data_IF_214101822395
#
_entry.id   IF_214101822395
#
_cell.length_a   1.000
_cell.length_b   1.000
_cell.length_c   1.000
_cell.angle_alpha   90.00
_cell.angle_beta   90.00
_cell.angle_gamma   90.00
#
_symmetry.space_group_name_H-M   'P 1'
#
loop_
_entity.id
_entity.type
_entity.pdbx_description
1 polymer ?
#
# COMPACT_ATOMS: atom_id res chain seq x y z
N UNK A 1 23.93 14.83 -36.04
CA UNK A 1 23.28 14.37 -34.48
C UNK A 1 21.54 13.62 -34.76
N UNK A 2 22.01 12.26 -34.01
CA UNK A 2 20.93 11.41 -34.24
C UNK A 2 19.90 10.98 -33.10
N UNK A 3 19.10 11.70 -32.48
CA UNK A 3 18.23 11.94 -31.63
C UNK A 3 17.54 9.93 -31.81
N UNK A 4 18.12 9.27 -30.32
CA UNK A 4 17.29 7.79 -30.54
C UNK A 4 16.33 7.83 -29.60
N UNK A 5 15.12 7.67 -30.17
CA UNK A 5 13.84 7.52 -29.16
C UNK A 5 13.95 6.25 -28.73
N UNK A 6 14.02 6.18 -27.17
CA UNK A 6 13.25 5.34 -26.32
C UNK A 6 11.59 4.65 -26.99
N UNK A 7 11.49 3.45 -26.90
CA UNK A 7 10.05 2.59 -27.52
C UNK A 7 10.65 1.38 -26.34
N UNK A 8 9.65 2.02 -25.57
CA UNK A 8 9.18 0.99 -24.46
C UNK A 8 7.85 1.46 -23.56
N UNK A 9 6.90 1.22 -24.91
CA UNK A 9 5.73 1.55 -23.56
C UNK A 9 4.71 1.25 -25.30
N UNK A 10 3.87 0.51 -24.99
CA UNK A 10 2.57 -0.46 -25.60
C UNK A 10 2.46 -1.55 -25.90
N UNK A 11 1.57 -2.64 -24.98
CA UNK A 11 0.88 -3.79 -25.75
C UNK A 11 0.29 -3.35 -24.14
N UNK A 12 -1.21 -2.65 -24.36
CA UNK A 12 -2.39 -3.23 -23.53
C UNK A 12 -3.03 -2.73 -24.83
N UNK A 13 -4.34 -3.82 -24.64
CA UNK A 13 -5.74 -3.43 -24.82
C UNK A 13 -6.05 -4.74 -25.98
N UNK A 14 -7.32 -5.54 -25.87
CA UNK A 14 -7.77 -6.60 -26.86
C UNK A 14 -7.90 -8.09 -25.76
N UNK A 15 -8.81 -8.18 -24.99
CA UNK A 15 -9.61 -9.18 -25.05
C UNK A 15 -10.96 -9.21 -24.77
N UNK A 16 -11.82 -8.59 -25.97
CA UNK A 16 -13.35 -9.21 -25.78
C UNK A 16 -13.61 -10.22 -25.57
N UNK A 17 -14.46 -10.77 -24.65
CA UNK A 17 -14.96 -12.28 -24.77
C UNK A 17 -15.86 -11.72 -25.42
N UNK A 18 -16.09 -13.06 -26.61
CA UNK A 18 -16.89 -13.56 -27.61
C UNK A 18 -17.77 -15.02 -27.03
N UNK A 19 -18.77 -15.22 -26.41
CA UNK A 19 -19.26 -16.00 -26.40
C UNK A 19 -19.79 -16.50 -27.76
N UNK A 20 -19.62 -17.74 -27.91
CA UNK A 20 -20.58 -18.47 -29.12
C UNK A 20 -21.05 -19.58 -28.55
N UNK A 21 -22.16 -19.83 -28.44
CA UNK A 21 -22.60 -21.22 -28.80
C UNK A 21 -22.42 -22.02 -30.19
N UNK A 22 -21.74 -23.18 -29.75
CA UNK A 22 -21.96 -24.54 -30.16
C UNK A 22 -23.19 -25.51 -30.22
N UNK A 23 -23.84 -25.84 -31.50
CA UNK A 23 -24.91 -26.94 -31.26
C UNK A 23 -24.40 -28.10 -31.53
N UNK A 24 -25.31 -28.70 -30.44
CA UNK A 24 -25.11 -30.44 -30.09
C UNK A 24 -25.77 -30.99 -31.33
N UNK A 25 -24.60 -31.90 -32.18
CA UNK A 25 -25.12 -33.21 -32.87
C UNK A 25 -23.80 -33.90 -32.63
N UNK A 26 -24.40 -35.54 -32.35
CA UNK A 26 -23.95 -36.39 -32.99
C UNK A 26 -23.00 -37.15 -31.83
N UNK A 27 -23.06 -38.28 -31.24
CA UNK A 27 -22.54 -39.69 -30.75
C UNK A 27 -22.45 -40.62 -32.04
N UNK A 28 -20.83 -40.61 -31.84
CA UNK A 28 -20.85 -42.25 -32.42
C UNK A 28 -19.03 -42.14 -32.30
N UNK A 29 -18.68 -43.37 -31.57
CA UNK A 29 -17.20 -43.93 -31.96
C UNK A 29 -16.36 -43.53 -30.85
N UNK A 30 -16.51 -43.91 -29.71
CA UNK A 30 -15.90 -43.64 -28.68
C UNK A 30 -14.59 -44.20 -27.70
N UNK A 31 -13.38 -44.14 -28.33
CA UNK A 31 -12.72 -45.39 -28.05
C UNK A 31 -10.90 -44.45 -28.06
N UNK A 32 -11.06 -43.92 -29.13
CA UNK A 32 -9.39 -43.39 -29.96
C UNK A 32 -9.84 -42.23 -29.85
N UNK A 33 -11.07 -41.06 -29.40
CA UNK A 33 -11.24 -39.85 -29.45
C UNK A 33 -10.72 -39.24 -28.60
N UNK A 34 -10.35 -40.13 -27.03
CA UNK A 34 -10.71 -39.61 -25.57
C UNK A 34 -9.20 -39.69 -25.28
N UNK A 35 -7.78 -40.32 -25.84
CA UNK A 35 -6.79 -40.37 -25.75
C UNK A 35 -5.99 -39.37 -26.26
N UNK A 36 -6.43 -39.04 -27.29
CA UNK A 36 -6.15 -37.26 -28.40
C UNK A 36 -6.59 -36.28 -28.03
N UNK A 37 -8.07 -36.29 -27.05
CA UNK A 37 -8.58 -34.82 -26.40
C UNK A 37 -7.80 -34.47 -25.01
N UNK A 38 -6.72 -35.68 -24.77
CA UNK A 38 -6.64 -35.12 -23.13
C UNK A 38 -5.20 -34.03 -23.54
N UNK A 39 -4.46 -33.62 -24.74
CA UNK A 39 -3.47 -33.57 -24.99
C UNK A 39 -3.27 -31.85 -25.76
N UNK A 40 -4.46 -31.41 -26.02
CA UNK A 40 -4.87 -30.23 -25.97
C UNK A 40 -5.41 -29.62 -24.89
N UNK A 41 -5.88 -30.15 -24.00
CA UNK A 41 -6.48 -29.71 -23.27
C UNK A 41 -5.80 -28.59 -21.91
N UNK A 42 -5.47 -27.28 -21.76
CA UNK A 42 -4.59 -26.90 -20.90
C UNK A 42 -5.64 -26.67 -19.55
N UNK A 43 -4.83 -27.17 -18.44
CA UNK A 43 -5.17 -27.11 -16.86
C UNK A 43 -6.01 -25.99 -17.04
N UNK A 44 -6.51 -25.89 -15.93
CA UNK A 44 -7.43 -24.71 -15.24
C UNK A 44 -6.50 -23.84 -14.25
N UNK A 45 -6.99 -22.87 -13.94
CA UNK A 45 -6.59 -22.05 -13.03
C UNK A 45 -6.32 -22.45 -11.59
N UNK A 46 -7.65 -23.39 -10.71
CA UNK A 46 -7.66 -23.80 -9.92
C UNK A 46 -6.41 -25.40 -10.29
N UNK A 47 -6.27 -25.89 -11.02
CA UNK A 47 -5.53 -26.75 -11.09
C UNK A 47 -4.64 -26.41 -10.58
N UNK A 48 -3.64 -25.92 -11.38
CA UNK A 48 -2.38 -24.44 -10.97
C UNK A 48 -2.22 -24.35 -9.80
N UNK A 49 -3.15 -23.66 -9.22
CA UNK A 49 -3.10 -23.46 -7.59
C UNK A 49 -2.91 -24.62 -6.99
N UNK A 50 -3.59 -26.04 -7.20
CA UNK A 50 -3.60 -27.30 -6.32
C UNK A 50 -2.14 -27.42 -6.42
N UNK A 51 -1.31 -27.59 -7.85
CA UNK A 51 -0.13 -28.10 -8.05
C UNK A 51 1.00 -27.08 -7.04
N UNK A 52 0.79 -25.68 -6.99
CA UNK A 52 2.04 -24.85 -6.43
C UNK A 52 1.76 -24.91 -5.05
N UNK A 53 0.41 -24.98 -4.46
CA UNK A 53 -0.25 -25.18 -3.06
C UNK A 53 0.79 -26.81 -2.34
N UNK A 54 0.42 -27.83 -3.31
CA UNK A 54 0.52 -29.38 -2.87
C UNK A 54 2.69 -29.22 -2.70
N UNK A 55 3.13 -28.45 -3.82
CA UNK A 55 4.60 -28.28 -4.18
C UNK A 55 4.80 -27.41 -2.69
N UNK A 56 4.50 -26.61 -2.52
CA UNK A 56 5.01 -25.23 -1.31
C UNK A 56 4.37 -26.47 0.25
N UNK A 57 4.19 -27.45 0.06
CA UNK A 57 2.99 -28.28 1.83
C UNK A 57 2.34 -27.43 2.02
N UNK A 58 1.20 -27.12 1.73
CA UNK A 58 0.66 -25.31 2.13
C UNK A 58 -0.98 -26.25 1.92
N UNK A 59 -1.67 -25.99 3.01
CA UNK A 59 -3.03 -26.42 3.01
C UNK A 59 -3.96 -25.37 3.33
N UNK A 60 -4.56 -24.94 2.62
CA UNK A 60 -5.78 -23.74 2.32
C UNK A 60 -6.80 -24.07 3.47
N UNK A 61 -7.02 -25.12 4.45
CA UNK A 61 -7.85 -25.17 5.50
C UNK A 61 -7.32 -24.94 6.53
N UNK A 62 -5.89 -25.15 6.72
CA UNK A 62 -4.96 -25.28 7.96
C UNK A 62 -4.34 -23.66 7.71
N UNK A 63 -4.58 -23.38 7.02
CA UNK A 63 -3.68 -21.59 7.54
C UNK A 63 -4.05 -20.41 5.81
N UNK A 64 -4.40 -19.48 6.25
CA UNK A 64 -4.95 -18.04 5.35
C UNK A 64 -3.60 -18.07 4.13
N UNK A 65 -4.11 -18.44 2.77
CA UNK A 65 -3.82 -18.12 1.81
C UNK A 65 -4.16 -16.87 0.78
N UNK A 66 -3.06 -16.38 0.75
CA UNK A 66 -3.76 -14.86 -0.85
C UNK A 66 -3.05 -15.10 -1.42
N UNK A 67 -4.03 -15.38 -2.44
CA UNK A 67 -3.67 -14.98 -3.86
C UNK A 67 -3.64 -13.78 -4.71
N UNK A 68 -2.81 -13.15 -4.96
CA UNK A 68 -2.41 -11.75 -5.51
C UNK A 68 -2.28 -11.60 -6.93
N UNK A 69 -2.03 -12.28 -7.90
CA UNK A 69 -2.25 -12.98 -9.03
C UNK A 69 -2.19 -14.49 -9.53
N UNK A 70 -2.96 -14.84 -10.33
CA UNK A 70 -3.28 -15.68 -11.08
C UNK A 70 -3.43 -15.42 -12.62
N UNK A 71 -2.57 -15.34 -13.46
CA UNK A 71 -2.72 -14.99 -14.84
C UNK A 71 -1.82 -16.00 -15.56
N UNK A 72 -2.99 -16.31 -16.91
CA UNK A 72 -2.89 -17.27 -17.83
C UNK A 72 -1.52 -16.39 -19.13
N UNK A 73 -0.21 -16.81 -18.83
CA UNK A 73 0.55 -15.56 -20.27
C UNK A 73 1.76 -16.71 -20.86
N UNK A 74 1.94 -16.29 -22.18
CA UNK A 74 2.99 -16.83 -23.15
C UNK A 74 4.02 -16.24 -22.77
N UNK A 75 5.05 -17.74 -22.30
CA UNK A 75 6.26 -17.38 -22.06
C UNK A 75 6.89 -18.13 -23.00
N UNK A 76 7.60 -17.63 -24.01
CA UNK A 76 8.42 -17.65 -25.15
C UNK A 76 7.79 -18.69 -25.75
N UNK A 77 6.52 -18.51 -26.08
CA UNK A 77 5.19 -18.94 -26.68
C UNK A 77 5.00 -20.46 -26.11
N UNK A 78 4.70 -21.16 -25.28
CA UNK A 78 4.24 -21.75 -24.31
C UNK A 78 3.72 -20.72 -23.21
N UNK A 79 1.76 -21.63 -23.40
CA UNK A 79 1.17 -21.27 -22.32
C UNK A 79 1.44 -21.44 -20.74
N UNK A 80 1.30 -20.76 -19.48
CA UNK A 80 2.17 -21.23 -18.41
C UNK A 80 0.97 -20.41 -17.55
N UNK A 81 0.40 -20.55 -16.72
CA UNK A 81 0.21 -19.94 -15.00
C UNK A 81 1.53 -19.21 -14.57
N UNK A 82 1.53 -17.74 -14.21
CA UNK A 82 2.14 -17.22 -13.19
C UNK A 82 0.80 -17.35 -12.09
N UNK A 83 1.67 -17.43 -10.73
CA UNK A 83 0.67 -17.35 -9.94
C UNK A 83 1.66 -17.07 -8.36
N UNK A 84 1.43 -15.97 -7.47
CA UNK A 84 1.81 -14.84 -6.97
C UNK A 84 0.88 -15.21 -5.74
N UNK A 85 1.18 -15.69 -4.55
CA UNK A 85 0.29 -15.61 -3.58
C UNK A 85 1.31 -15.40 -1.86
N UNK A 86 0.29 -15.69 -0.99
CA UNK A 86 1.02 -15.22 0.64
C UNK A 86 0.55 -16.27 1.33
N UNK A 87 1.23 -16.23 2.33
CA UNK A 87 0.98 -16.77 3.47
C UNK A 87 1.23 -15.68 4.52
N UNK A 88 0.89 -16.29 6.20
CA UNK A 88 1.83 -15.11 6.86
C UNK A 88 2.96 -15.14 6.94
N UNK A 89 3.46 -15.64 6.82
CA UNK A 89 5.65 -15.82 6.56
C UNK A 89 6.03 -15.69 5.20
N UNK A 90 5.65 -16.01 4.43
CA UNK A 90 6.07 -16.28 3.12
C UNK A 90 5.42 -15.26 2.04
N UNK A 91 6.55 -15.34 0.88
CA UNK A 91 5.81 -14.67 -0.29
C UNK A 91 6.04 -15.94 -1.57
N UNK A 92 5.24 -16.43 -2.50
CA UNK A 92 5.75 -17.66 -3.25
C UNK A 92 4.93 -17.05 -4.56
N UNK A 93 5.77 -17.86 -5.71
CA UNK A 93 6.06 -16.72 -7.06
C UNK A 93 6.44 -18.44 -7.65
N UNK A 94 5.33 -18.99 -8.76
CA UNK A 94 5.25 -20.10 -9.55
C UNK A 94 4.87 -19.76 -10.70
N UNK A 95 5.73 -20.32 -11.50
CA UNK A 95 5.24 -20.38 -13.03
C UNK A 95 4.87 -21.86 -13.46
N UNK A 96 3.72 -22.08 -14.08
CA UNK A 96 3.30 -23.98 -14.18
C UNK A 96 3.03 -23.95 -15.79
N UNK A 97 3.60 -24.99 -16.22
CA UNK A 97 3.15 -24.95 -18.36
C UNK A 97 1.73 -25.31 -17.43
N UNK A 98 0.74 -24.45 -18.66
CA UNK A 98 -0.92 -25.35 -18.71
C UNK A 98 -0.89 -26.08 -19.19
N UNK A 99 0.00 -26.81 -20.28
CA UNK A 99 -0.47 -28.12 -21.01
C UNK A 99 0.41 -29.16 -20.54
N UNK A 100 1.15 -29.42 -19.67
CA UNK A 100 2.01 -30.58 -18.78
C UNK A 100 1.29 -30.13 -17.01
N UNK A 101 1.25 -28.74 -16.65
CA UNK A 101 0.93 -29.17 -15.35
C UNK A 101 2.72 -29.35 -14.88
N UNK A 102 3.70 -29.10 -15.43
CA UNK A 102 5.02 -28.89 -14.88
C UNK A 102 5.17 -27.49 -14.22
N UNK A 103 6.33 -27.64 -13.15
CA UNK A 103 6.30 -26.43 -12.69
C UNK A 103 7.53 -26.06 -13.38
N UNK A 104 7.39 -25.00 -14.06
CA UNK A 104 8.50 -24.45 -14.79
C UNK A 104 9.57 -23.62 -13.97
N UNK A 105 9.17 -22.95 -13.18
CA UNK A 105 9.69 -21.76 -12.05
C UNK A 105 9.38 -21.72 -10.49
N UNK A 106 10.03 -21.89 -9.73
CA UNK A 106 9.21 -21.67 -8.35
C UNK A 106 10.34 -20.72 -7.23
N UNK A 107 9.68 -19.67 -6.98
CA UNK A 107 10.72 -19.30 -5.69
C UNK A 107 9.59 -19.18 -4.28
N UNK A 108 10.39 -19.08 -3.17
CA UNK A 108 9.42 -18.74 -2.09
C UNK A 108 10.46 -17.55 -1.19
N UNK A 109 10.04 -16.35 -1.38
CA UNK A 109 10.57 -15.20 -1.02
C UNK A 109 10.04 -14.74 0.20
N UNK A 110 11.15 -14.23 1.54
CA UNK A 110 10.82 -13.57 2.39
C UNK A 110 9.78 -12.62 2.76
N UNK A 111 8.74 -12.25 3.49
CA UNK A 111 7.53 -11.23 3.30
C UNK A 111 8.53 -9.48 2.28
N UNK A 112 7.76 -8.84 2.22
CA UNK A 112 8.27 -7.56 1.59
C UNK A 112 8.30 -6.64 3.25
N UNK A 113 7.89 -6.86 4.42
CA UNK A 113 7.58 -6.73 5.71
C UNK A 113 9.31 -6.59 6.20
N UNK A 114 9.35 -8.30 5.73
CA UNK A 114 10.54 -8.59 6.43
C UNK A 114 11.76 -7.81 6.25
N UNK A 115 11.82 -8.04 5.00
CA UNK A 115 12.86 -7.19 4.03
C UNK A 115 12.64 -5.55 4.69
N UNK A 116 11.85 -5.01 4.88
CA UNK A 116 11.82 -3.85 5.21
C UNK A 116 12.38 -3.45 6.66
N UNK A 117 12.40 -4.54 7.85
CA UNK A 117 12.32 -4.82 9.39
C UNK A 117 14.29 -4.94 8.98
N UNK A 118 14.39 -5.79 8.55
CA UNK A 118 15.78 -5.86 8.25
C UNK A 118 16.77 -4.84 7.55
N UNK A 119 15.70 -3.77 6.59
CA UNK A 119 16.66 -2.56 6.27
C UNK A 119 16.14 -1.40 7.20
N UNK A 120 15.65 -1.72 8.04
CA UNK A 120 15.66 -0.19 9.31
C UNK A 120 16.07 -0.97 10.24
N UNK A 121 16.21 -1.82 10.46
CA UNK A 121 17.29 -2.19 11.56
C UNK A 121 18.53 -1.82 11.78
N UNK A 122 18.91 -2.47 10.63
CA UNK A 122 20.50 -1.74 10.14
C UNK A 122 20.65 -0.55 10.28
N UNK A 123 19.92 0.00 9.12
CA UNK A 123 20.55 1.86 9.39
C UNK A 123 19.68 2.28 10.53
N UNK A 124 19.49 1.49 11.28
CA UNK A 124 19.56 2.13 12.67
C UNK A 124 18.33 2.95 12.82
N UNK A 125 17.28 3.24 12.36
CA UNK A 125 16.12 3.61 12.19
C UNK A 125 14.89 3.47 12.89
N UNK A 126 14.28 3.82 13.32
CA UNK A 126 13.05 3.44 14.29
C UNK A 126 11.77 3.14 12.76
N UNK A 127 10.98 2.26 13.41
CA UNK A 127 9.66 1.23 12.28
C UNK A 127 9.22 2.46 11.61
N UNK A 128 9.45 3.60 11.89
CA UNK A 128 8.53 4.80 10.91
C UNK A 128 9.56 6.12 10.14
N UNK A 129 9.72 5.25 9.29
CA UNK A 129 10.63 5.50 8.01
C UNK A 129 9.32 5.33 6.59
N UNK A 130 9.57 6.99 5.90
CA UNK A 130 9.12 6.62 4.65
C UNK A 130 9.97 5.66 3.27
N UNK A 131 8.88 4.90 3.43
CA UNK A 131 9.90 3.97 2.10
C UNK A 131 9.01 4.81 1.01
N UNK A 132 9.81 5.50 -0.09
CA UNK A 132 9.77 6.04 -1.48
C UNK A 132 9.72 4.66 -2.66
N UNK A 133 10.31 3.46 -2.61
CA UNK A 133 10.73 2.67 -3.36
C UNK A 133 10.36 1.11 -2.44
N UNK A 134 10.27 0.17 -2.83
CA UNK A 134 9.85 -1.14 -2.38
C UNK A 134 9.34 -1.62 -3.68
N UNK A 135 10.45 -2.29 -4.04
CA UNK A 135 10.50 -3.67 -5.31
C UNK A 135 11.16 -4.91 -5.49
N UNK A 136 10.39 -5.42 -5.66
CA UNK A 136 11.20 -6.95 -5.72
C UNK A 136 11.57 -7.20 -7.49
N UNK A 137 13.18 -7.36 -7.15
CA UNK A 137 13.74 -7.24 -8.56
C UNK A 137 13.95 -9.11 -8.69
N UNK A 138 13.34 -9.44 -9.47
CA UNK A 138 13.82 -10.83 -9.76
C UNK A 138 13.68 -11.67 -11.44
N UNK A 139 13.35 -11.24 -12.21
CA UNK A 139 13.58 -10.72 -14.02
C UNK A 139 14.76 -12.20 -14.49
N UNK A 140 14.67 -13.15 -13.53
CA UNK A 140 15.55 -14.40 -13.77
C UNK A 140 16.97 -14.38 -13.45
N UNK A 141 17.54 -13.27 -12.40
CA UNK A 141 18.80 -13.02 -12.08
C UNK A 141 18.69 -14.55 -10.62
N UNK A 142 20.25 -14.51 -10.37
CA UNK A 142 20.36 -15.85 -9.96
C UNK A 142 20.26 -15.73 -8.05
N UNK A 143 20.00 -14.39 -7.99
CA UNK A 143 19.88 -13.60 -6.52
C UNK A 143 18.39 -12.23 -6.36
N UNK A 144 17.62 -13.08 -6.56
CA UNK A 144 17.03 -11.77 -6.06
C UNK A 144 16.82 -11.51 -5.21
N UNK A 145 16.04 -9.80 -5.23
CA UNK A 145 16.54 -8.88 -3.74
C UNK A 145 15.25 -8.10 -4.04
N UNK A 146 14.71 -7.38 -2.31
CA UNK A 146 14.14 -6.02 -2.64
C UNK A 146 14.64 -5.15 -3.00
N UNK A 147 14.38 -4.41 -3.48
CA UNK A 147 15.64 -2.77 -3.49
C UNK A 147 13.97 -1.99 -3.21
N UNK A 148 15.05 -1.04 -1.63
CA UNK A 148 14.41 -0.48 -0.51
C UNK A 148 14.86 0.82 -1.03
N UNK A 149 13.97 1.52 -0.79
CA UNK A 149 14.59 3.06 -0.62
C UNK A 149 13.81 3.66 0.42
N UNK A 150 14.47 4.40 1.51
CA UNK A 150 13.47 5.01 2.50
C UNK A 150 14.85 6.08 3.07
N UNK A 151 13.85 6.93 3.94
CA UNK A 151 14.23 8.10 4.39
C UNK A 151 13.87 8.41 5.61
N UNK A 152 14.90 9.47 6.92
CA UNK A 152 14.44 9.80 7.74
C UNK A 152 14.02 11.40 7.34
N UNK A 153 14.45 12.29 8.01
CA UNK A 153 14.36 13.93 7.73
C UNK A 153 15.72 14.40 6.98
N UNK A 154 17.22 13.52 7.07
CA UNK A 154 18.62 13.91 6.95
C UNK A 154 18.76 13.35 6.29
N UNK A 155 18.31 11.80 6.30
CA UNK A 155 19.15 10.50 5.77
C UNK A 155 18.15 9.67 4.82
N UNK A 156 18.61 9.42 3.46
CA UNK A 156 18.52 8.38 2.46
C UNK A 156 19.16 7.50 2.84
N UNK A 157 18.35 5.98 2.29
CA UNK A 157 18.90 4.72 2.55
C UNK A 157 18.47 4.45 1.15
N UNK A 158 19.56 3.52 0.47
CA UNK A 158 18.98 2.62 -0.67
C UNK A 158 19.53 0.88 -0.45
N UNK A 159 18.96 0.09 0.14
CA UNK A 159 18.78 -1.23 0.56
C UNK A 159 18.63 -2.30 -0.89
N UNK A 160 19.44 -3.48 -0.92
CA UNK A 160 19.58 -4.39 -1.39
C UNK A 160 19.04 -5.89 -0.43
N UNK A 161 18.07 -6.43 -0.32
CA UNK A 161 17.67 -7.66 0.48
C UNK A 161 17.82 -8.67 -0.26
N UNK A 162 18.43 -9.42 -0.24
CA UNK A 162 18.24 -10.84 -0.71
C UNK A 162 16.68 -11.57 -0.54
N UNK A 163 15.91 -11.44 -1.46
CA UNK A 163 14.07 -11.87 -1.20
C UNK A 163 14.14 -13.22 -0.99
N UNK A 164 15.91 -14.61 -0.60
CA UNK A 164 15.23 -15.96 -0.66
C UNK A 164 15.93 -15.47 0.83
N UNK A 165 16.88 -15.53 1.15
CA UNK A 165 18.32 -15.70 2.66
C UNK A 165 17.37 -14.46 3.55
N UNK A 166 16.74 -12.96 3.20
CA UNK A 166 16.58 -12.45 3.93
C UNK A 166 18.01 -10.83 4.32
N UNK A 167 19.35 -11.67 3.46
CA UNK A 167 20.67 -11.12 4.15
C UNK A 167 20.80 -9.46 2.96
N UNK A 168 21.51 -8.45 3.53
CA UNK A 168 21.46 -7.79 3.27
C UNK A 168 22.98 -7.69 1.97
N UNK A 169 22.60 -7.43 0.55
CA UNK A 169 23.21 -7.73 -0.22
C UNK A 169 24.21 -6.42 -0.87
N UNK A 170 23.85 -5.21 -0.56
CA UNK A 170 24.35 -3.82 -0.48
C UNK A 170 23.80 -2.89 0.05
N UNK A 171 24.23 -1.37 0.68
CA UNK A 171 23.40 -0.61 1.11
C UNK A 171 24.32 0.77 0.62
N UNK A 172 23.80 1.03 0.10
CA UNK A 172 24.33 3.11 0.09
C UNK A 172 23.00 3.74 1.28
N UNK A 173 24.18 5.16 1.74
CA UNK A 173 23.64 6.23 2.41
C UNK A 173 23.97 7.30 2.05
N UNK A 174 22.44 8.25 1.76
CA UNK A 174 23.19 9.27 1.66
C UNK A 174 21.89 10.63 2.62
N UNK A 175 23.18 11.86 2.59
CA UNK A 175 22.45 13.17 3.27
C UNK A 175 21.55 13.83 2.95
N UNK A 176 20.78 13.48 2.77
CA UNK A 176 19.41 14.42 1.94
C UNK A 176 18.96 15.59 2.63
N UNK A 177 19.98 15.72 4.05
CA UNK A 177 19.58 16.90 4.85
C UNK A 177 20.62 17.99 5.15
N UNK A 178 21.84 17.66 4.43
CA UNK A 178 23.23 18.13 4.38
C UNK A 178 23.78 18.39 3.46
N UNK A 179 23.21 18.50 2.24
CA UNK A 179 23.82 18.84 1.05
C UNK A 179 23.58 20.01 0.65
N UNK A 180 24.14 21.43 0.92
CA UNK A 180 24.30 22.25 0.65
C UNK A 180 23.31 23.45 0.33
N UNK A 181 22.27 23.05 0.21
CA UNK A 181 20.77 23.63 0.09
C UNK A 181 19.65 23.05 1.12
N UNK A 182 19.95 24.02 1.96
CA UNK A 182 19.14 24.05 3.33
C UNK A 182 17.61 24.01 2.75
N UNK A 183 17.12 23.22 2.72
CA UNK A 183 15.54 23.48 2.61
C UNK A 183 15.25 24.83 2.30
N UNK A 184 14.68 25.15 1.24
CA UNK A 184 14.02 26.45 0.95
C UNK A 184 12.73 26.61 0.91
N UNK A 185 12.61 26.94 1.86
CA UNK A 185 10.92 27.12 2.53
C UNK A 185 10.56 27.72 1.62
N UNK A 186 9.39 27.53 1.02
CA UNK A 186 8.95 27.86 0.08
C UNK A 186 7.39 29.10 0.44
N UNK A 187 6.97 28.81 1.97
CA UNK A 187 6.17 29.39 2.06
C UNK A 187 6.15 30.66 2.95
N UNK A 188 5.54 31.27 2.64
CA UNK A 188 5.31 32.93 3.92
C UNK A 188 4.94 32.84 5.22
N UNK A 189 4.05 31.91 4.89
CA UNK A 189 3.64 31.41 6.45
C UNK A 189 3.34 30.22 6.88
N UNK A 190 4.85 29.71 6.86
CA UNK A 190 5.88 28.44 7.94
C UNK A 190 6.98 28.83 8.06
N UNK A 191 6.94 29.43 9.64
CA UNK A 191 8.46 29.92 10.28
C UNK A 191 9.04 28.85 10.58
N UNK A 192 10.32 29.20 10.93
CA UNK A 192 11.27 27.93 11.33
C UNK A 192 10.79 27.73 12.88
N UNK A 193 10.48 28.67 13.49
CA UNK A 193 10.10 28.62 15.47
C UNK A 193 8.11 28.46 15.38
N UNK A 194 8.23 27.65 14.23
CA UNK A 194 6.31 27.68 14.27
C UNK A 194 6.84 25.88 14.45
N UNK A 195 5.42 25.46 15.45
CA UNK A 195 5.61 24.13 16.29
C UNK A 195 5.60 23.16 14.66
N UNK A 196 5.46 23.43 13.96
CA UNK A 196 4.76 22.73 13.25
C UNK A 196 5.42 22.49 11.47
N UNK A 197 6.54 23.71 11.82
CA UNK A 197 7.59 23.48 10.83
C UNK A 197 8.71 22.05 10.19
N UNK A 198 8.87 21.69 11.43
CA UNK A 198 9.29 20.34 10.66
C UNK A 198 8.49 19.20 10.05
N UNK A 199 6.90 19.57 10.58
CA UNK A 199 6.02 18.34 10.10
C UNK A 199 5.37 19.04 8.96
N UNK A 200 5.89 20.24 8.26
CA UNK A 200 5.21 20.91 7.03
C UNK A 200 6.25 20.67 6.10
N UNK A 201 7.71 20.77 6.71
CA UNK A 201 9.07 20.05 5.56
C UNK A 201 9.22 19.21 5.45
N UNK A 202 8.35 17.59 6.13
CA UNK A 202 8.44 16.49 5.71
C UNK A 202 7.24 16.35 4.66
N UNK A 203 6.16 16.52 5.32
CA UNK A 203 4.67 16.75 4.62
C UNK A 203 5.26 16.85 2.87
N UNK A 204 5.95 18.11 2.56
CA UNK A 204 5.88 19.10 1.52
C UNK A 204 7.45 17.93 0.87
N UNK A 205 8.61 17.86 1.21
CA UNK A 205 9.38 17.62 0.93
C UNK A 205 9.08 15.61 0.37
N UNK A 206 8.22 15.35 1.35
CA UNK A 206 7.73 13.77 0.98
C UNK A 206 6.35 14.07 -0.51
N UNK A 207 5.85 14.72 -0.76
CA UNK A 207 5.34 14.66 -1.70
C UNK A 207 3.48 14.48 -1.52
N UNK A 208 3.90 14.21 0.44
CA UNK A 208 2.12 14.02 1.04
C UNK A 208 1.37 15.47 0.71
N UNK A 209 2.00 16.60 1.08
CA UNK A 209 1.10 17.99 0.99
C UNK A 209 1.94 18.87 0.60
N UNK A 210 1.12 19.33 -0.59
CA UNK A 210 1.26 20.14 -1.22
C UNK A 210 0.78 21.91 -0.66
N UNK A 211 1.40 23.13 -0.77
CA UNK A 211 0.98 24.34 -0.46
C UNK A 211 -0.46 24.23 -1.40
N UNK A 212 -1.32 25.64 -0.65
CA UNK A 212 -2.23 26.04 -1.07
C UNK A 212 -2.28 27.02 -2.41
N UNK A 213 -0.98 27.19 -2.30
CA UNK A 213 -0.28 28.12 -3.80
C UNK A 213 1.23 27.70 -3.40
N UNK A 214 2.33 28.24 -4.59
CA UNK A 214 3.31 28.58 -4.78
C UNK A 214 4.55 28.90 -3.24
N UNK A 215 3.37 29.62 -2.76
CA UNK A 215 4.11 30.55 -1.49
C UNK A 215 3.45 30.49 -0.23
N UNK A 216 2.26 29.64 -0.41
CA UNK A 216 1.81 29.67 1.13
C UNK A 216 1.17 28.27 1.51
N UNK A 217 0.98 27.91 2.72
CA UNK A 217 0.56 26.60 3.10
C UNK A 217 -0.41 26.20 3.58
N UNK A 218 -1.06 27.57 4.36
CA UNK A 218 -2.47 27.63 5.00
C UNK A 218 -2.11 26.34 6.23
N UNK A 219 -1.50 26.32 7.69
CA UNK A 219 -1.74 25.39 8.54
C UNK A 219 -2.23 25.66 9.27
N UNK A 220 -3.31 26.34 9.13
CA UNK A 220 -4.35 26.77 10.31
C UNK A 220 -5.87 26.18 9.67
N UNK A 221 -5.79 25.92 8.05
CA UNK A 221 -7.01 25.58 7.33
C UNK A 221 -7.20 24.04 7.73
N UNK A 222 -8.70 24.01 7.75
CA UNK A 222 -9.39 22.48 8.09
C UNK A 222 -8.88 21.89 6.68
N UNK A 223 -8.55 20.34 7.25
CA UNK A 223 -8.59 19.22 6.20
C UNK A 223 -9.96 18.67 5.81
N UNK A 224 -9.96 18.11 4.85
CA UNK A 224 -11.42 17.71 4.48
C UNK A 224 -11.06 16.34 3.66
N UNK A 225 -11.91 15.54 4.38
CA UNK A 225 -12.19 13.94 4.68
C UNK A 225 -11.17 13.20 3.72
N UNK A 226 -12.05 13.76 2.21
CA UNK A 226 -11.29 13.70 0.84
C UNK A 226 -9.54 13.98 0.72
N UNK A 227 -9.06 15.20 1.01
CA UNK A 227 -7.85 15.33 1.79
C UNK A 227 -7.13 14.55 2.20
N UNK A 228 -7.45 14.20 3.72
CA UNK A 228 -6.96 13.25 4.11
C UNK A 228 -6.98 11.88 3.77
N UNK A 229 -8.26 11.27 3.15
CA UNK A 229 -7.92 9.82 2.34
C UNK A 229 -6.47 10.22 1.33
N UNK A 230 -6.80 10.99 0.50
CA UNK A 230 -5.35 11.60 -1.12
C UNK A 230 -4.36 11.11 -0.18
N UNK A 231 -3.44 11.62 1.42
CA UNK A 231 -2.60 11.89 1.54
C UNK A 231 -2.11 10.22 1.69
N UNK A 232 -3.15 9.74 2.49
CA UNK A 232 -2.86 7.89 2.32
C UNK A 232 -3.18 7.00 1.05
N UNK A 233 -3.60 7.97 0.08
CA UNK A 233 -3.44 7.08 -0.82
C UNK A 233 -2.37 7.40 -1.53
N UNK A 234 -1.80 8.59 -1.72
CA UNK A 234 -0.35 8.74 -2.05
C UNK A 234 0.82 8.48 -1.76
N UNK A 235 0.73 8.18 -0.25
CA UNK A 235 1.49 6.91 0.28
C UNK A 235 1.49 5.66 0.09
N UNK A 236 0.73 5.36 -0.56
CA UNK A 236 0.46 3.98 -1.08
C UNK A 236 0.72 3.75 -3.08
N UNK A 237 1.44 5.08 -3.28
CA UNK A 237 1.75 5.35 -4.89
C UNK A 237 0.59 5.26 -5.30
N UNK A 238 -0.54 5.74 -4.88
CA UNK A 238 -2.07 5.87 -5.78
C UNK A 238 -2.20 4.51 -6.51
N UNK A 239 -2.33 3.07 -6.07
CA UNK A 239 -2.78 1.81 -6.19
C UNK A 239 -4.06 1.92 -7.13
N UNK A 240 -4.01 1.26 -7.83
CA UNK A 240 -5.53 0.45 -8.89
C UNK A 240 -6.74 0.42 -8.17
N UNK A 241 -7.79 1.35 -8.37
CA UNK A 241 -8.66 1.73 -7.46
C UNK A 241 -10.21 1.24 -8.59
N UNK A 242 -11.07 0.78 -7.77
CA UNK A 242 -12.19 0.34 -8.44
C UNK A 242 -13.20 1.19 -8.24
N UNK A 243 -14.54 1.45 -8.56
CA UNK A 243 -16.01 2.41 -8.23
C UNK A 243 -16.08 2.45 -6.54
N UNK A 244 -16.35 3.51 -6.23
CA UNK A 244 -17.33 3.32 -4.60
C UNK A 244 -18.25 3.65 -5.42
N UNK A 245 -19.50 2.83 -3.96
CA UNK A 245 -20.56 3.12 -3.68
C UNK A 245 -21.29 4.45 -3.11
N UNK A 246 -20.96 5.41 -2.64
CA UNK A 246 -21.14 6.24 -2.57
C UNK A 246 -21.17 7.46 -3.21
N UNK A 247 -22.81 7.79 -2.65
CA UNK A 247 -23.51 8.76 -3.77
C UNK A 247 -22.63 10.27 -4.01
N UNK A 248 -22.23 11.08 -3.53
CA UNK A 248 -21.29 12.09 -3.12
C UNK A 248 -19.84 12.09 -4.12
N UNK A 249 -19.64 10.85 -4.51
CA UNK A 249 -18.31 10.62 -4.77
C UNK A 249 -18.14 10.09 -6.58
N UNK A 250 -17.82 11.44 -7.20
CA UNK A 250 -18.99 11.09 -8.60
C UNK A 250 -17.53 10.63 -9.07
N UNK A 251 -17.78 10.09 -10.23
CA UNK A 251 -16.59 9.69 -11.46
C UNK A 251 -15.59 11.06 -11.72
N UNK A 252 -14.75 10.71 -11.93
CA UNK A 252 -13.85 11.84 -12.47
C UNK A 252 -13.39 12.89 -10.98
N UNK A 253 -14.08 12.95 -9.70
CA UNK A 253 -13.49 13.42 -8.99
C UNK A 253 -11.93 13.47 -8.70
N UNK A 254 -11.08 14.41 -8.15
CA UNK A 254 -9.94 14.34 -8.04
C UNK A 254 -9.19 13.12 -6.83
N UNK A 255 -10.45 13.18 -5.54
CA UNK A 255 -10.50 11.87 -4.93
C UNK A 255 -11.04 10.59 -5.24
N UNK A 256 -11.78 10.31 -6.34
CA UNK A 256 -12.72 9.21 -6.42
C UNK A 256 -11.87 8.18 -6.29
N UNK A 257 -10.90 7.87 -6.58
CA UNK A 257 -10.15 6.42 -6.43
C UNK A 257 -8.96 6.29 -5.11
N UNK A 258 -9.27 7.66 -4.94
CA UNK A 258 -8.26 7.35 -3.23
C UNK A 258 -9.81 6.96 -2.41
N UNK A 259 -10.90 7.36 -2.34
CA UNK A 259 -11.87 6.98 -1.36
C UNK A 259 -12.31 5.62 -1.87
N UNK A 260 -12.31 5.04 -2.89
CA UNK A 260 -12.47 3.51 -3.64
C UNK A 260 -12.04 2.87 -3.28
N UNK A 261 -10.25 3.43 -3.20
CA UNK A 261 -9.42 2.38 -2.85
C UNK A 261 -9.11 2.51 -0.98
N UNK A 262 -9.50 3.06 -0.36
CA UNK A 262 -9.53 3.20 0.84
C UNK A 262 -11.25 2.68 1.63
N UNK A 263 -11.92 2.68 1.03
CA UNK A 263 -12.91 2.23 1.57
C UNK A 263 -13.03 0.75 0.94
N UNK A 264 -12.56 0.20 -0.10
CA UNK A 264 -12.16 -1.23 -0.69
C UNK A 264 -10.97 -2.28 0.38
N UNK A 265 -10.21 -0.99 0.86
CA UNK A 265 -9.16 -2.18 2.16
C UNK A 265 -10.09 -1.52 3.56
N UNK A 266 -11.38 -1.35 3.81
CA UNK A 266 -11.66 -0.88 5.29
C UNK A 266 -10.91 0.28 6.07
N UNK A 267 -10.26 1.20 5.53
CA UNK A 267 -9.56 2.58 5.95
C UNK A 267 -10.64 3.31 6.01
N UNK A 268 -11.68 3.53 4.91
CA UNK A 268 -12.54 4.63 5.20
C UNK A 268 -13.83 4.10 4.73
N UNK A 269 -14.98 4.36 6.40
CA UNK A 269 -15.86 4.24 5.99
C UNK A 269 -16.78 5.65 5.56
N UNK A 270 -17.84 5.56 5.62
CA UNK A 270 -18.79 6.65 4.72
C UNK A 270 -19.60 7.21 6.56
N UNK A 271 -20.19 8.36 6.50
CA UNK A 271 -20.81 9.01 7.49
C UNK A 271 -22.09 8.40 7.52
N UNK A 272 -22.53 7.69 6.53
CA UNK A 272 -23.54 7.20 6.51
C UNK A 272 -23.29 5.62 5.09
N UNK A 273 -24.01 5.24 5.33
CA UNK A 273 -24.11 4.22 4.17
C UNK A 273 -23.56 4.02 2.38
N UNK A 274 -24.57 5.22 2.23
CA UNK A 274 -23.93 6.15 0.66
C UNK A 274 -23.48 7.64 0.73
N UNK A 275 -23.14 7.91 1.67
CA UNK A 275 -22.43 9.07 1.78
C UNK A 275 -20.89 9.17 2.40
N UNK A 276 -20.07 9.66 1.66
CA UNK A 276 -18.43 9.92 2.38
C UNK A 276 -18.46 11.16 2.90
N UNK A 277 -19.35 12.01 2.71
CA UNK A 277 -19.01 13.65 2.70
C UNK A 277 -17.68 14.17 2.12
N UNK A 278 -17.03 13.99 1.40
CA UNK A 278 -15.57 14.13 0.59
C UNK A 278 -15.08 15.71 1.09
N UNK A 279 -16.13 16.67 1.28
CA UNK A 279 -15.79 17.98 1.47
C UNK A 279 -16.13 18.82 3.12
N UNK A 280 -16.40 17.57 3.47
CA UNK A 280 -16.72 18.42 4.60
C UNK A 280 -15.49 18.23 5.50
N UNK A 281 -15.09 19.01 6.65
CA UNK A 281 -13.74 19.02 7.67
C UNK A 281 -13.60 17.52 8.19
N UNK A 282 -12.37 17.41 7.98
CA UNK A 282 -12.19 16.20 9.16
C UNK A 282 -12.12 16.19 10.69
N UNK A 283 -13.18 15.42 11.35
CA UNK A 283 -12.68 15.55 13.02
C UNK A 283 -11.70 14.94 13.43
N UNK A 284 -11.04 15.61 14.74
CA UNK A 284 -9.64 14.81 15.06
C UNK A 284 -10.16 13.04 15.65
N UNK A 285 -11.72 12.93 16.19
CA UNK A 285 -11.58 11.25 16.23
C UNK A 285 -11.78 10.62 14.96
N UNK A 286 -12.40 11.16 13.92
CA UNK A 286 -12.07 10.86 12.47
C UNK A 286 -10.72 10.39 11.81
N UNK A 287 -10.31 11.62 12.08
CA UNK A 287 -8.70 11.55 11.84
C UNK A 287 -7.96 10.58 12.43
N UNK A 288 -8.16 10.33 13.79
CA UNK A 288 -8.06 8.88 14.76
C UNK A 288 -8.50 7.81 13.86
N UNK A 289 -9.71 7.71 14.06
CA UNK A 289 -10.07 6.10 13.26
C UNK A 289 -9.60 6.01 11.90
N UNK A 290 -9.36 7.04 10.98
CA UNK A 290 -8.91 6.43 9.78
C UNK A 290 -7.31 5.50 10.10
N UNK A 291 -6.53 6.35 10.38
CA UNK A 291 -5.41 6.02 10.82
C UNK A 291 -4.96 4.87 11.69
N UNK A 292 -5.55 4.49 12.36
CA UNK A 292 -6.20 3.49 13.03
C UNK A 292 -6.12 2.40 12.43
N UNK A 293 -7.01 2.39 11.38
CA UNK A 293 -7.36 1.54 9.89
C UNK A 293 -6.61 1.43 9.53
N UNK A 294 -5.82 2.17 8.68
CA UNK A 294 -4.68 2.17 7.77
C UNK A 294 -3.88 1.47 8.59
N UNK A 295 -3.13 1.90 9.90
CA UNK A 295 -2.65 0.93 10.61
C UNK A 295 -2.54 -0.49 11.10
N UNK A 296 -3.91 -1.03 11.16
CA UNK A 296 -3.85 -2.36 10.71
C UNK A 296 -4.01 -2.96 9.44
N UNK A 297 -4.47 -2.25 7.73
CA UNK A 297 -4.08 -2.21 7.08
C UNK A 297 -2.77 -3.08 6.35
N UNK A 298 -1.87 -1.79 7.31
CA UNK A 298 -0.19 -1.83 7.47
C UNK A 298 0.19 -2.93 7.94
N UNK A 299 -0.35 -3.81 8.84
CA UNK A 299 -0.48 -4.85 9.99
C UNK A 299 0.67 -4.21 10.84
N UNK A 300 0.32 -2.99 11.21
CA UNK A 300 1.06 -2.87 12.59
C UNK A 300 0.46 -3.13 13.65
N UNK A 301 1.14 -3.23 14.52
CA UNK A 301 0.40 -3.70 15.90
C UNK A 301 -0.33 -2.39 16.61
N UNK A 302 -1.94 -2.52 16.48
CA UNK A 302 -2.55 -1.69 16.98
C UNK A 302 -3.45 -2.29 18.37
N UNK A 303 -2.97 -3.30 19.00
CA UNK A 303 -3.08 -3.49 19.87
C UNK A 303 -3.17 -1.84 20.86
N UNK A 304 -4.46 -1.99 22.02
CA UNK A 304 -4.49 -0.44 22.53
C UNK A 304 -4.73 -1.24 24.16
N UNK A 305 -4.46 -0.29 25.48
CA UNK A 305 -4.98 -0.31 26.46
C UNK A 305 -5.90 -0.04 26.75
N UNK A 306 -6.75 0.62 25.72
CA UNK A 306 -8.22 1.57 26.00
C UNK A 306 -8.29 2.50 27.15
N UNK A 307 -7.22 2.61 27.26
CA UNK A 307 -6.82 3.98 28.43
C UNK A 307 -6.97 5.52 28.01
N UNK A 308 -7.85 6.18 27.83
CA UNK A 308 -8.01 7.38 27.49
C UNK A 308 -7.90 8.38 28.66
N UNK A 309 -6.79 9.09 28.88
CA UNK A 309 -6.60 10.04 30.16
C UNK A 309 -7.04 11.61 29.82
N UNK A 310 -7.53 11.73 28.54
CA UNK A 310 -8.22 13.05 28.44
C UNK A 310 -9.23 13.41 29.15
N UNK A 311 -10.13 14.63 29.82
CA UNK A 311 -10.93 15.45 30.72
C UNK A 311 -12.06 15.33 29.93
N UNK A 312 -12.01 15.56 28.61
CA UNK A 312 -13.00 14.79 27.99
C UNK A 312 -13.60 13.57 27.15
N UNK A 313 -12.89 12.62 27.62
CA UNK A 313 -13.02 11.47 27.42
C UNK A 313 -14.81 11.00 26.84
N UNK A 314 -15.81 11.24 27.53
CA UNK A 314 -16.54 11.17 27.54
C UNK A 314 -17.42 11.48 26.08
N UNK A 315 -16.79 12.63 25.71
CA UNK A 315 -16.80 13.00 24.59
C UNK A 315 -16.30 12.34 22.80
N UNK A 316 -15.69 11.74 23.58
CA UNK A 316 -14.84 10.85 21.84
C UNK A 316 -16.36 9.83 21.64
N UNK A 317 -16.71 9.58 20.51
CA UNK A 317 -17.43 8.62 19.66
C UNK A 317 -16.89 7.39 20.37
N UNK A 318 -17.68 6.11 20.69
CA UNK A 318 -17.68 4.84 20.75
C UNK A 318 -16.75 4.48 20.02
N UNK A 319 -17.20 4.32 18.62
CA UNK A 319 -16.42 4.05 17.24
C UNK A 319 -14.90 4.40 17.45
N UNK A 320 -14.74 5.37 17.98
CA UNK A 320 -13.26 6.42 18.46
C UNK A 320 -12.50 5.96 19.52
N UNK A 321 -12.84 5.48 20.50
CA UNK A 321 -12.26 4.97 21.57
C UNK A 321 -11.10 4.10 21.69
N UNK A 322 -11.33 3.11 20.84
CA UNK A 322 -9.76 2.52 20.93
C UNK A 322 -8.97 3.39 19.62
N UNK A 323 -9.59 4.22 18.70
CA UNK A 323 -8.63 4.33 17.94
C UNK A 323 -8.07 5.68 18.56
N UNK A 324 -8.21 6.72 19.39
CA UNK A 324 -8.11 7.65 20.20
C UNK A 324 -7.35 7.12 21.41
N UNK A 325 -7.14 6.00 21.96
CA UNK A 325 -6.51 5.63 22.78
C UNK A 325 -5.19 4.76 22.22
N UNK A 326 -5.07 4.40 20.95
CA UNK A 326 -3.86 3.90 20.13
C UNK A 326 -3.08 5.16 19.49
N UNK A 327 -3.78 6.00 19.25
CA UNK A 327 -2.99 6.87 18.36
C UNK A 327 -2.44 7.64 19.25
N UNK A 328 -2.70 8.01 21.04
CA UNK A 328 -2.63 8.57 22.27
C UNK A 328 -1.38 7.90 22.48
N UNK A 329 -1.06 6.29 23.30
CA UNK A 329 -0.45 5.50 23.13
C UNK A 329 1.21 5.45 22.00
N UNK A 330 0.73 5.57 20.90
CA UNK A 330 1.81 5.59 19.83
C UNK A 330 2.51 7.10 19.53
N UNK A 331 1.79 8.01 20.46
CA UNK A 331 2.58 9.70 20.12
C UNK A 331 1.88 10.25 18.83
N UNK A 332 1.12 9.44 18.45
CA UNK A 332 0.70 10.46 16.88
C UNK A 332 -0.11 11.21 17.27
N UNK A 333 -1.26 11.14 18.15
CA UNK A 333 -1.92 12.10 18.25
C UNK A 333 -1.59 12.88 20.27
N UNK A 334 -1.45 13.80 20.28
CA UNK A 334 -1.62 14.56 21.60
C UNK A 334 -3.05 15.23 22.11
N UNK A 335 -3.16 15.37 22.96
CA UNK A 335 -3.97 16.36 23.45
C UNK A 335 -3.44 17.64 23.50
N UNK A 336 -4.84 18.45 24.13
CA UNK A 336 -4.44 20.27 23.98
C UNK A 336 -3.76 20.58 25.54
N UNK A 337 -3.03 21.55 26.01
CA UNK A 337 -2.19 22.21 26.99
C UNK A 337 -3.15 21.79 28.84
N UNK A 338 -4.75 22.03 28.16
CA UNK A 338 -5.59 21.88 29.02
C UNK A 338 -6.47 20.21 29.23
N UNK A 339 -5.79 19.36 28.84
CA UNK A 339 -5.60 17.68 29.07
C UNK A 339 -6.99 17.58 28.22
N UNK A 340 -7.50 18.04 27.15
CA UNK A 340 -8.43 17.82 26.26
C UNK A 340 -7.91 16.88 25.50
N UNK A 341 -8.72 16.29 24.48
CA UNK A 341 -8.45 15.81 23.04
C UNK A 341 -8.71 16.22 21.99
N UNK A 342 -10.27 17.19 22.51
CA UNK A 342 -11.54 17.93 21.53
C UNK A 342 -11.62 17.05 20.03
N UNK A 343 -12.23 15.47 20.66
CA UNK A 343 -12.68 14.69 19.39
C UNK A 343 -13.35 15.28 18.13
N UNK A 344 -14.53 16.37 18.42
CA UNK A 344 -15.19 17.03 17.56
C UNK A 344 -14.57 18.31 16.86
N UNK A 345 -13.11 18.49 17.16
CA UNK A 345 -12.91 19.70 16.86
C UNK A 345 -12.34 19.48 15.03
N UNK A 346 -11.92 19.91 14.59
CA UNK A 346 -11.58 19.93 12.85
C UNK A 346 -9.66 19.70 13.02
N UNK A 347 -9.61 19.10 12.12
CA UNK A 347 -8.29 18.68 12.13
C UNK A 347 -7.65 19.88 11.20
N UNK A 348 -6.82 20.29 11.37
CA UNK A 348 -6.14 21.28 11.01
C UNK A 348 -4.90 20.77 9.70
N UNK A 349 -4.55 21.47 8.36
CA UNK A 349 -3.47 20.89 7.75
C UNK A 349 -1.84 20.54 8.70
N UNK A 350 -1.66 21.88 9.53
CA UNK A 350 -0.19 21.13 10.72
C UNK A 350 -0.50 20.29 11.06
N UNK A 351 -1.61 20.34 12.00
CA UNK A 351 -1.75 19.39 12.50
C UNK A 351 -1.84 17.92 12.08
N UNK A 352 -2.48 17.88 10.40
CA UNK A 352 -2.61 16.39 10.00
C UNK A 352 -0.81 16.55 9.49
N UNK A 353 -0.16 17.57 8.96
CA UNK A 353 1.49 17.01 8.65
C UNK A 353 1.77 16.69 9.80
N UNK A 354 1.30 16.73 10.92
CA UNK A 354 2.44 16.28 12.49
C UNK A 354 1.86 14.99 12.49
N UNK A 355 0.88 14.52 12.66
CA UNK A 355 0.37 13.38 12.56
C UNK A 355 0.95 12.22 11.26
N UNK A 356 1.27 12.84 9.97
CA UNK A 356 1.81 12.03 9.06
C UNK A 356 2.49 11.95 9.58
N UNK A 357 3.80 13.01 9.74
CA UNK A 357 5.46 12.71 10.08
C UNK A 357 5.99 12.23 11.53
N UNK A 358 4.76 11.93 12.72
CA UNK A 358 5.02 11.34 13.63
C UNK A 358 4.69 9.37 13.19
N UNK A 359 3.73 9.33 12.07
CA UNK A 359 3.59 7.95 11.48
C UNK A 359 4.65 7.32 11.06
N UNK A 360 4.88 8.24 10.15
CA UNK A 360 6.08 7.78 8.75
C UNK A 360 7.16 7.98 9.36
N UNK A 361 8.07 9.22 10.02
CA UNK A 361 8.76 9.84 10.04
C UNK A 361 9.49 9.46 11.70
N UNK A 362 10.69 9.79 12.01
CA UNK A 362 11.09 10.13 13.72
C UNK A 362 10.47 10.42 14.59
N UNK A 363 9.84 10.04 15.33
CA UNK A 363 9.02 10.58 16.95
C UNK A 363 10.11 10.96 17.79
N UNK A 364 11.59 11.24 17.19
CA UNK A 364 12.68 11.74 18.83
C UNK A 364 13.69 12.48 17.59
#
# INVERSE_FOLDING_TARGET
MKRKTNRSFLILLCMLVLLSLVPAAVLADGAEAAANADASRLITAKEAQEIALKDAGLDEAAQKIVFTEIELILNQGRPCYVLDFYTGESRYYYQIDAKSGEIIFRNKYILPAEARRIAVEDAGCTDRVLFTEETLVDGGIKSPYYRLVFADMNTQWTYRINAVLGIIMGKEKENIGTTGQAWKNPFGDVRESDWFYRSVKFAYAGGLMRGVSDTEFSPDTDVTRAMFVMILYRIEKEPQAGSTAFADVEIGDYYEKAVAWANANGIVSGVSEKRFAPNEPITREQMATIIYRYAAFKGYDIRTSGKIAYTDSSDISDYAKDAVSWAAEEALMAGHADGRFLPRENATRAQTAAVFMRMLGDSK
#
